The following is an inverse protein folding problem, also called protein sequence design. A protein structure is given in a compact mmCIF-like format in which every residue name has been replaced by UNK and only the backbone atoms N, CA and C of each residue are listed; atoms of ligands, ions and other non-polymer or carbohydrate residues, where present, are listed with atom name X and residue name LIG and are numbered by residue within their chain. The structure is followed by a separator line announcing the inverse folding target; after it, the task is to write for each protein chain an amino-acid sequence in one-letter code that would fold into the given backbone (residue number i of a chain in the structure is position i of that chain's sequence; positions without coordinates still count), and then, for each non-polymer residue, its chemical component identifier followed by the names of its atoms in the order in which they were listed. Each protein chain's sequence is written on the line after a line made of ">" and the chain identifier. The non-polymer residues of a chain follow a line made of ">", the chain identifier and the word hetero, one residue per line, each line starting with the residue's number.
data_IF_337972979574
#
_entry.id   IF_337972979574
#
_cell.length_a   1.000
_cell.length_b   1.000
_cell.length_c   1.000
_cell.angle_alpha   90.00
_cell.angle_beta   90.00
_cell.angle_gamma   90.00
#
_symmetry.space_group_name_H-M   'P 1'
#
loop_
_entity.id
_entity.type
_entity.pdbx_description
1 polymer ?
#
# COMPACT_ATOMS: atom_id res chain seq x y z
N UNK A 1 28.34 2.00 15.38
CA UNK A 1 28.79 0.31 14.80
C UNK A 1 27.71 0.87 13.38
N UNK A 2 27.79 1.48 11.94
CA UNK A 2 27.08 1.41 11.12
C UNK A 2 26.16 0.02 10.85
N UNK A 3 24.74 0.24 10.54
CA UNK A 3 24.12 -1.05 10.67
C UNK A 3 23.73 -1.06 8.88
N UNK A 4 24.23 -2.10 9.13
CA UNK A 4 23.99 -2.91 7.68
C UNK A 4 22.60 -2.62 6.99
N UNK A 5 22.57 -2.31 5.83
CA UNK A 5 20.44 -2.26 5.61
C UNK A 5 20.12 -3.13 4.78
N UNK A 6 21.39 -4.20 4.07
CA UNK A 6 21.18 -5.04 3.87
C UNK A 6 20.93 -6.56 4.51
N UNK A 7 21.14 -6.65 5.72
CA UNK A 7 20.81 -7.31 6.84
C UNK A 7 20.00 -6.86 7.70
N UNK A 8 19.69 -5.74 7.89
CA UNK A 8 18.72 -5.08 9.20
C UNK A 8 17.37 -4.82 8.44
N UNK A 9 16.52 -5.58 8.39
CA UNK A 9 15.35 -4.99 8.13
C UNK A 9 14.36 -3.89 9.29
N UNK A 10 14.39 -2.70 9.22
CA UNK A 10 14.42 -1.71 9.81
C UNK A 10 13.08 -1.69 10.65
N UNK A 11 12.08 -2.38 10.07
CA UNK A 11 10.90 -2.80 10.74
C UNK A 11 10.83 -4.42 11.73
N UNK A 12 11.62 -4.88 11.70
CA UNK A 12 12.18 -6.40 12.07
C UNK A 12 12.62 -5.68 13.97
N UNK A 13 12.23 -4.80 14.12
CA UNK A 13 12.79 -4.51 15.84
C UNK A 13 11.99 -4.78 16.37
N UNK A 14 12.00 -5.53 17.79
CA UNK A 14 11.68 -5.20 18.74
C UNK A 14 10.70 -4.39 20.18
N UNK A 15 11.30 -3.32 19.63
CA UNK A 15 11.37 -2.16 20.53
C UNK A 15 10.14 -1.19 19.66
N UNK A 16 8.53 -1.64 20.02
CA UNK A 16 7.60 -0.09 18.86
C UNK A 16 8.16 1.12 18.83
N UNK A 17 8.77 1.62 19.65
CA UNK A 17 9.33 3.22 19.23
C UNK A 17 10.73 3.13 18.50
N UNK A 18 11.52 2.37 18.38
CA UNK A 18 11.86 1.96 17.01
C UNK A 18 11.59 1.54 15.57
N UNK A 19 10.38 1.19 15.65
CA UNK A 19 9.83 0.96 14.67
C UNK A 19 8.99 1.96 14.17
N UNK A 20 8.13 2.64 14.85
CA UNK A 20 7.72 3.94 14.62
C UNK A 20 9.26 5.16 14.31
N UNK A 21 10.18 5.27 14.56
CA UNK A 21 11.23 5.93 14.25
C UNK A 21 11.28 5.68 13.06
N UNK A 22 11.24 4.19 12.12
CA UNK A 22 11.57 3.44 10.98
C UNK A 22 10.81 4.01 9.98
N UNK A 23 8.93 4.43 10.55
CA UNK A 23 7.93 4.62 9.83
C UNK A 23 8.35 6.28 9.19
N UNK A 24 8.65 6.95 9.86
CA UNK A 24 9.26 8.31 9.57
C UNK A 24 10.73 8.56 8.36
N UNK A 25 11.52 7.37 8.62
CA UNK A 25 12.63 7.50 7.72
C UNK A 25 12.21 6.68 6.54
N UNK A 26 11.49 6.33 6.82
CA UNK A 26 10.91 5.02 5.29
C UNK A 26 10.00 6.14 4.44
N UNK A 27 9.34 7.15 4.97
CA UNK A 27 8.32 8.03 4.08
C UNK A 27 9.30 8.96 3.74
N UNK A 28 10.40 9.58 4.63
CA UNK A 28 11.45 10.43 3.88
C UNK A 28 12.20 9.77 2.64
N UNK A 29 12.52 8.77 2.77
CA UNK A 29 13.26 7.75 2.25
C UNK A 29 12.54 7.54 0.50
N UNK A 30 11.47 7.15 0.80
CA UNK A 30 10.58 6.43 -0.27
C UNK A 30 10.24 8.04 -1.17
N UNK A 31 9.83 8.86 -0.26
CA UNK A 31 9.47 10.33 -1.44
C UNK A 31 10.91 11.11 -1.51
N UNK A 32 12.26 11.06 -1.14
CA UNK A 32 13.31 11.43 -2.09
C UNK A 32 13.56 10.63 -2.93
N UNK A 33 13.11 9.07 -3.24
CA UNK A 33 12.98 8.25 -4.12
C UNK A 33 12.32 8.66 -5.55
N UNK A 34 11.10 9.04 -5.22
CA UNK A 34 9.99 9.33 -5.93
C UNK A 34 10.51 10.74 -6.32
N UNK A 35 10.92 11.88 -5.85
CA UNK A 35 10.94 13.05 -6.49
C UNK A 35 12.38 13.08 -7.31
N UNK A 36 13.04 12.16 -7.06
CA UNK A 36 14.68 12.00 -8.08
C UNK A 36 14.91 10.99 -8.94
N UNK A 37 14.11 10.31 -9.28
CA UNK A 37 13.82 9.04 -9.83
C UNK A 37 12.78 8.45 -10.49
N UNK A 38 11.89 8.73 -10.18
CA UNK A 38 10.15 8.63 -10.19
C UNK A 38 9.96 8.56 -11.47
N UNK A 39 10.35 9.31 -12.47
CA UNK A 39 10.26 10.10 -13.98
C UNK A 39 10.69 8.70 -14.53
N UNK A 40 11.86 8.20 -13.94
CA UNK A 40 12.50 6.87 -14.73
C UNK A 40 12.46 5.98 -14.61
N UNK A 41 11.95 5.57 -13.35
CA UNK A 41 11.42 4.44 -12.69
C UNK A 41 10.30 4.29 -13.37
N UNK A 42 9.08 4.90 -13.38
CA UNK A 42 7.89 4.87 -14.20
C UNK A 42 7.90 4.92 -15.66
N UNK A 43 8.79 5.62 -16.26
CA UNK A 43 9.13 5.02 -17.82
C UNK A 43 9.84 4.00 -17.83
N UNK A 44 10.67 3.47 -17.12
CA UNK A 44 11.13 1.94 -17.36
C UNK A 44 9.90 0.72 -17.06
N UNK A 45 9.25 0.91 -16.20
CA UNK A 45 7.80 0.08 -16.39
C UNK A 45 7.08 0.45 -17.36
N UNK A 46 6.36 1.50 -17.77
CA UNK A 46 5.43 1.54 -18.86
C UNK A 46 6.52 1.02 -20.37
N UNK A 47 7.34 1.19 -20.54
CA UNK A 47 8.74 0.56 -21.53
C UNK A 47 8.53 -1.12 -21.36
N UNK A 48 8.04 -1.45 -20.06
CA UNK A 48 8.42 -3.19 -20.15
C UNK A 48 6.98 -3.50 -19.97
N UNK A 49 6.27 -2.62 -19.53
CA UNK A 49 4.71 -3.38 -19.52
C UNK A 49 4.24 -2.93 -20.04
N UNK A 50 4.78 -2.15 -21.10
CA UNK A 50 3.71 -1.65 -22.48
C UNK A 50 2.69 -0.41 -21.71
N UNK A 51 2.27 -0.18 -20.74
CA UNK A 51 1.77 0.41 -20.18
C UNK A 51 2.18 0.81 -18.71
N UNK A 52 1.24 1.89 -17.80
CA UNK A 52 1.52 2.39 -16.59
C UNK A 52 0.14 2.11 -16.16
N UNK A 53 0.39 1.45 -14.60
CA UNK A 53 -0.47 1.83 -13.93
C UNK A 53 -0.96 3.04 -13.13
N UNK A 54 -1.72 3.88 -13.59
CA UNK A 54 -2.20 5.49 -12.99
C UNK A 54 -3.40 5.62 -12.78
N UNK A 55 -3.78 6.86 -11.95
CA UNK A 55 -5.03 7.43 -11.98
C UNK A 55 -5.44 7.64 -13.50
N UNK A 56 -6.93 7.54 -13.31
CA UNK A 56 -7.46 7.87 -14.85
C UNK A 56 -6.85 9.21 -15.17
N UNK A 57 -6.86 10.24 -14.40
CA UNK A 57 -6.53 11.65 -14.40
C UNK A 57 -4.92 11.90 -15.58
N UNK A 58 -4.06 10.56 -14.91
CA UNK A 58 -3.12 10.22 -15.57
C UNK A 58 -3.02 9.68 -17.09
N UNK A 59 -3.67 8.63 -17.15
CA UNK A 59 -4.01 7.79 -17.98
C UNK A 59 -4.11 9.01 -19.16
N UNK A 60 -4.78 9.50 -19.12
CA UNK A 60 -5.85 10.23 -20.44
C UNK A 60 -4.48 11.35 -20.73
N UNK A 61 -3.17 11.49 -20.07
CA UNK A 61 -2.50 12.24 -20.76
C UNK A 61 -1.26 11.55 -21.72
N UNK A 62 -0.56 12.62 -23.14
CA UNK A 62 -0.12 11.63 -23.84
C UNK A 62 1.06 10.85 -23.13
N UNK A 63 1.00 9.18 -23.55
CA UNK A 63 2.20 8.54 -23.00
C UNK A 63 3.49 8.94 -22.32
N UNK A 64 3.94 9.74 -22.93
CA UNK A 64 5.37 10.75 -23.01
C UNK A 64 5.79 11.84 -21.48
N UNK A 65 4.29 11.87 -21.15
CA UNK A 65 4.18 13.28 -19.70
C UNK A 65 3.43 12.04 -19.15
N UNK A 66 3.48 10.47 -19.09
CA UNK A 66 2.56 9.62 -18.10
C UNK A 66 3.45 9.76 -16.27
N UNK A 67 4.77 9.25 -16.99
CA UNK A 67 5.38 8.94 -16.42
C UNK A 67 5.97 10.32 -15.24
N UNK A 68 6.33 11.56 -15.34
CA UNK A 68 6.59 12.59 -15.18
C UNK A 68 5.05 13.10 -14.36
N UNK A 69 4.19 12.57 -14.57
CA UNK A 69 2.65 13.45 -14.04
C UNK A 69 2.78 12.47 -12.75
N UNK A 70 2.97 10.92 -12.97
CA UNK A 70 2.86 9.77 -12.09
C UNK A 70 4.07 10.13 -11.08
N UNK A 71 5.09 10.80 -11.02
CA UNK A 71 5.84 11.09 -10.24
C UNK A 71 5.52 12.31 -9.44
N UNK A 72 5.09 13.27 -9.82
CA UNK A 72 4.72 14.07 -9.21
C UNK A 72 3.28 13.95 -8.23
N UNK A 73 2.21 13.31 -8.61
CA UNK A 73 1.42 13.00 -8.41
C UNK A 73 1.32 12.39 -6.89
N UNK A 74 2.54 11.06 -7.09
CA UNK A 74 2.77 9.89 -6.11
C UNK A 74 3.60 10.93 -5.10
N UNK A 75 4.00 11.90 -4.69
CA UNK A 75 5.29 12.73 -4.02
C UNK A 75 4.70 13.32 -3.55
N UNK A 76 3.58 14.22 -4.10
CA UNK A 76 2.31 15.04 -3.42
C UNK A 76 1.38 14.34 -2.62
N UNK A 77 0.65 12.86 -3.19
CA UNK A 77 -0.08 12.05 -1.87
C UNK A 77 1.09 11.41 -0.51
N UNK A 78 2.18 11.18 -0.54
CA UNK A 78 3.43 11.30 0.11
C UNK A 78 3.62 12.48 1.38
N UNK A 79 3.47 13.67 0.36
CA UNK A 79 3.26 14.91 1.13
C UNK A 79 2.97 15.13 2.42
N UNK A 80 1.43 14.77 2.28
CA UNK A 80 0.38 14.74 3.60
C UNK A 80 0.65 13.39 4.02
N UNK A 81 0.68 12.04 3.87
CA UNK A 81 0.48 10.71 4.00
C UNK A 81 0.78 10.58 5.58
N UNK A 82 0.01 10.39 6.36
CA UNK A 82 -0.05 9.74 7.79
C UNK A 82 0.65 8.08 7.56
N UNK A 83 1.07 8.36 8.47
CA UNK A 83 2.68 6.68 8.76
C UNK A 83 1.51 5.95 9.71
N UNK A 84 1.82 4.16 9.08
CA UNK A 84 0.73 3.15 9.89
C UNK A 84 2.02 2.19 9.87
N UNK A 85 2.24 1.94 10.74
CA UNK A 85 2.54 0.45 10.82
C UNK A 85 1.82 -0.79 11.46
N UNK A 86 2.16 -1.99 10.73
CA UNK A 86 1.23 -3.15 11.45
C UNK A 86 2.75 -4.44 11.62
N UNK A 87 2.25 -4.70 13.12
CA UNK A 87 3.74 -5.29 13.93
C UNK A 87 3.20 -7.35 13.41
N UNK A 88 3.76 -7.90 13.06
CA UNK A 88 3.49 -9.15 12.74
C UNK A 88 1.82 -9.92 13.57
N UNK A 89 1.88 -9.20 14.72
CA UNK A 89 0.57 -9.92 14.89
C UNK A 89 -0.37 -9.28 14.04
N UNK A 90 -0.30 -8.08 14.01
CA UNK A 90 -1.05 -7.02 13.28
C UNK A 90 -1.63 -7.31 11.88
N UNK A 91 -0.32 -7.52 11.03
CA UNK A 91 -0.25 -7.92 10.08
C UNK A 91 -0.76 -9.31 9.50
N UNK A 92 -0.47 -10.24 10.54
CA UNK A 92 -1.27 -11.91 10.05
C UNK A 92 -2.99 -11.91 10.40
N UNK A 93 -3.11 -10.13 11.36
CA UNK A 93 -4.66 -10.39 11.49
C UNK A 93 -5.00 -9.90 10.06
N UNK A 94 -4.68 -8.86 9.57
CA UNK A 94 -4.90 -8.20 8.47
C UNK A 94 -5.21 -9.37 7.27
N UNK A 95 -4.21 -9.81 7.32
CA UNK A 95 -4.22 -10.61 5.81
C UNK A 95 -5.40 -12.09 5.99
N UNK A 96 -5.53 -12.37 7.83
CA UNK A 96 -6.29 -13.52 7.81
C UNK A 96 -7.77 -12.55 7.38
N UNK A 97 -8.16 -11.40 8.25
CA UNK A 97 -9.40 -10.96 7.78
C UNK A 97 -9.90 -10.33 6.41
N UNK A 98 -8.50 -9.80 5.83
CA UNK A 98 -8.65 -9.59 4.10
C UNK A 98 -9.42 -11.10 3.29
N UNK A 99 -8.18 -11.95 3.67
CA UNK A 99 -9.00 -13.04 3.32
C UNK A 99 -10.13 -14.02 3.28
N UNK A 100 -10.85 -13.73 4.80
CA UNK A 100 -12.06 -14.28 5.38
C UNK A 100 -13.37 -13.05 4.61
N UNK A 101 -12.79 -11.76 4.35
CA UNK A 101 -13.34 -10.82 3.57
C UNK A 101 -13.87 -11.60 2.17
N UNK A 102 -12.24 -11.56 1.37
CA UNK A 102 -12.49 -12.15 -0.64
C UNK A 102 -13.50 -13.74 0.07
N UNK A 103 -13.56 -14.83 0.53
CA UNK A 103 -14.45 -15.85 0.87
C UNK A 103 -15.69 -15.36 1.22
N UNK A 104 -16.15 -14.40 1.57
CA UNK A 104 -17.37 -14.04 2.41
C UNK A 104 -18.03 -13.35 0.60
N UNK A 105 -17.05 -12.71 0.23
CA UNK A 105 -17.82 -11.91 -1.55
C UNK A 105 -17.63 -13.33 -2.26
N UNK A 106 -17.06 -14.37 -2.28
CA UNK A 106 -16.89 -15.59 -2.98
C UNK A 106 -18.24 -16.32 -2.77
N UNK A 107 -18.84 -16.53 -2.01
CA UNK A 107 -19.86 -17.66 -1.39
C UNK A 107 -21.29 -16.66 -1.79
N UNK A 108 -21.39 -15.08 -2.26
CA UNK A 108 -22.76 -14.90 -2.40
C UNK A 108 -22.91 -14.70 -4.06
N UNK A 109 -24.25 -14.70 -4.07
CA UNK A 109 -25.30 -15.20 -5.41
C UNK A 109 -24.60 -13.86 -6.88
N UNK A 110 -24.17 -14.47 -7.93
CA UNK A 110 -24.08 -13.88 -9.00
C UNK A 110 -24.68 -12.17 -8.95
N UNK A 111 -24.09 -11.37 -8.97
CA UNK A 111 -24.79 -9.79 -9.50
C UNK A 111 -25.54 -9.02 -7.82
N UNK A 112 -24.97 -10.10 -7.00
CA UNK A 112 -24.86 -9.19 -5.76
C UNK A 112 -23.36 -7.96 -5.59
N UNK A 113 -23.74 -6.74 -5.78
CA UNK A 113 -22.16 -6.17 -6.03
C UNK A 113 -22.18 -5.17 -4.38
N UNK A 114 -20.82 -6.23 -3.56
CA UNK A 114 -20.58 -5.80 -2.46
C UNK A 114 -18.92 -5.87 -2.49
N UNK A 115 -18.52 -5.78 -3.76
CA UNK A 115 -17.27 -4.99 -3.59
C UNK A 115 -17.21 -4.40 -2.57
N UNK A 116 -16.67 -4.64 -1.54
CA UNK A 116 -16.40 -3.72 -0.12
C UNK A 116 -17.61 -3.32 0.42
N UNK A 117 -18.31 -4.15 1.40
CA UNK A 117 -18.96 -4.23 2.80
C UNK A 117 -18.05 -3.24 3.83
N UNK A 118 -18.96 -2.39 3.42
CA UNK A 118 -18.88 -0.60 4.12
C UNK A 118 -17.63 -0.72 5.37
N UNK A 119 -16.45 -0.58 5.07
CA UNK A 119 -15.17 -0.67 5.55
C UNK A 119 -15.45 1.14 6.03
N UNK A 120 -15.71 1.65 6.75
CA UNK A 120 -15.12 2.76 7.47
C UNK A 120 -13.99 3.53 6.81
N UNK A 121 -13.70 4.58 6.26
CA UNK A 121 -13.03 4.89 5.05
C UNK A 121 -11.43 4.73 5.79
N UNK A 122 -10.70 4.63 4.94
CA UNK A 122 -8.82 4.79 5.72
C UNK A 122 -8.70 5.94 6.90
N UNK A 123 -7.68 5.77 7.56
CA UNK A 123 -8.03 6.19 9.18
C UNK A 123 -7.51 7.69 8.99
N UNK A 124 -6.67 8.16 7.92
CA UNK A 124 -6.51 9.70 6.90
C UNK A 124 -6.66 9.66 5.56
N UNK A 125 -6.84 10.56 4.84
CA UNK A 125 -7.23 11.15 4.07
C UNK A 125 -6.02 10.61 2.97
N UNK A 126 -4.83 10.81 3.16
CA UNK A 126 -3.73 10.34 2.56
C UNK A 126 -2.84 9.53 3.47
N UNK A 127 -1.71 8.36 3.28
CA UNK A 127 -1.02 7.45 3.96
C UNK A 127 -0.08 6.72 3.67
N UNK A 128 0.67 5.84 4.16
CA UNK A 128 1.81 5.19 4.15
C UNK A 128 1.63 3.62 5.22
N UNK A 129 1.19 2.96 4.55
CA UNK A 129 1.27 1.88 5.55
C UNK A 129 2.40 0.54 5.12
N UNK A 130 3.46 0.43 6.29
CA UNK A 130 4.06 -0.76 6.21
C UNK A 130 3.76 -1.85 6.95
N UNK A 131 3.35 -3.09 6.63
CA UNK A 131 3.28 -4.47 7.37
C UNK A 131 4.46 -5.07 7.76
N UNK A 132 4.96 -5.61 8.56
CA UNK A 132 5.51 -6.37 9.27
C UNK A 132 6.19 -7.75 8.52
N UNK A 133 5.43 -8.30 7.57
CA UNK A 133 6.27 -9.27 6.96
C UNK A 133 5.10 -8.93 4.79
N UNK A 134 5.72 -9.25 3.82
CA UNK A 134 4.98 -9.27 2.84
C UNK A 134 3.38 -9.91 2.71
N UNK A 135 2.66 -9.04 2.57
CA UNK A 135 1.02 -9.20 1.97
C UNK A 135 0.81 -10.44 0.54
N UNK A 136 1.48 -10.28 0.26
CA UNK A 136 1.69 -10.80 -1.35
C UNK A 136 3.01 -10.85 -2.17
N UNK A 137 2.80 -10.55 -3.37
CA UNK A 137 4.67 -10.45 -4.36
C UNK A 137 3.71 -9.77 -5.92
N UNK A 138 4.83 -9.01 -6.08
CA UNK A 138 4.36 -8.72 -7.78
C UNK A 138 5.14 -9.80 -8.78
N UNK A 139 4.72 -9.03 -9.66
CA UNK A 139 4.60 -10.16 -10.96
C UNK A 139 6.06 -11.00 -11.26
N UNK A 140 7.20 -10.07 -10.31
CA UNK A 140 8.46 -10.51 -10.01
C UNK A 140 8.77 -11.45 -9.24
N UNK A 141 7.97 -11.90 -8.58
CA UNK A 141 8.44 -12.53 -7.21
C UNK A 141 8.45 -12.03 -5.98
N UNK A 142 8.97 -10.35 -5.58
CA UNK A 142 9.32 -10.12 -4.72
C UNK A 142 7.84 -9.32 -3.64
N UNK A 143 8.45 -9.66 -2.33
CA UNK A 143 7.36 -9.21 -1.49
C UNK A 143 6.83 -7.93 -1.28
N UNK A 144 5.18 -7.59 -1.79
CA UNK A 144 4.73 -6.37 -0.97
C UNK A 144 4.78 -5.91 0.01
N UNK A 145 5.31 -5.00 0.76
CA UNK A 145 5.55 -4.83 1.95
C UNK A 145 4.77 -3.61 2.54
N UNK A 146 4.30 -3.08 1.53
CA UNK A 146 3.98 -1.15 1.66
C UNK A 146 2.93 -1.26 0.94
N UNK A 147 2.11 -0.48 1.16
CA UNK A 147 1.19 0.41 0.65
C UNK A 147 1.08 2.02 0.93
N UNK A 148 0.75 2.75 -0.27
CA UNK A 148 0.35 3.69 0.12
C UNK A 148 -1.02 4.37 -0.76
N UNK A 149 -1.58 5.34 0.16
CA UNK A 149 -3.21 5.67 -0.50
C UNK A 149 -3.12 7.44 -0.51
N UNK A 150 -4.28 7.75 -1.22
CA UNK A 150 -4.57 9.15 -0.86
C UNK A 150 -5.73 9.64 -2.40
N UNK A 151 -5.91 10.93 -1.85
CA UNK A 151 -7.22 10.97 -3.14
C UNK A 151 -7.16 10.96 -4.69
N UNK A 152 -8.00 10.99 -5.23
CA UNK A 152 -8.01 10.78 -6.85
C UNK A 152 -9.11 11.61 -7.05
N UNK A 153 -9.34 11.98 -8.23
CA UNK A 153 -11.14 12.40 -8.90
C UNK A 153 -11.83 10.77 -9.04
N UNK A 154 -11.24 9.85 -9.09
CA UNK A 154 -12.42 8.79 -9.19
C UNK A 154 -12.79 8.31 -7.95
N UNK A 155 -11.85 8.45 -6.79
CA UNK A 155 -12.08 7.81 -5.21
C UNK A 155 -10.68 8.00 -4.43
N UNK A 156 -10.64 7.04 -4.14
CA UNK A 156 -8.98 6.70 -3.27
C UNK A 156 -8.01 6.17 -4.27
N UNK A 157 -7.38 6.26 -4.60
CA UNK A 157 -5.63 5.36 -5.30
C UNK A 157 -5.48 4.60 -4.12
N UNK A 158 -4.89 4.06 -4.73
CA UNK A 158 -4.18 2.73 -3.37
C UNK A 158 -2.70 2.28 -5.13
N UNK A 159 -1.76 2.42 -4.01
CA UNK A 159 -0.51 1.76 -4.51
C UNK A 159 0.45 0.92 -3.95
N UNK A 160 1.40 -0.04 -4.41
CA UNK A 160 1.37 -1.03 -3.00
C UNK A 160 3.34 -0.75 -3.96
N UNK A 161 4.27 -1.02 -2.68
CA UNK A 161 5.66 -1.30 -2.54
C UNK A 161 5.68 -2.49 -2.53
N UNK A 162 7.32 -2.89 -3.18
CA UNK A 162 7.38 -4.00 -3.11
C UNK A 162 8.78 -4.02 -1.87
N UNK A 163 9.60 -5.33 -1.65
CA UNK A 163 10.56 -4.86 -0.65
C UNK A 163 12.50 -4.57 -1.69
N UNK A 164 12.90 -3.88 -1.71
CA UNK A 164 13.71 -3.41 -2.39
C UNK A 164 14.74 -4.08 -1.80
N UNK A 165 15.18 -4.90 -0.81
CA UNK A 165 16.05 -5.56 -0.10
C UNK A 165 16.46 -7.05 -0.82
N UNK A 166 15.39 -7.81 -0.81
CA UNK A 166 14.42 -8.80 -1.91
C UNK A 166 15.38 -8.72 -3.19
N UNK A 167 15.27 -7.42 -3.96
CA UNK A 167 15.68 -6.98 -5.59
C UNK A 167 17.01 -7.03 -5.26
N UNK A 168 17.80 -6.24 -4.26
CA UNK A 168 19.51 -5.93 -3.88
C UNK A 168 20.06 -7.51 -3.94
N UNK A 169 19.39 -7.96 -3.04
CA UNK A 169 19.81 -9.67 -3.01
C UNK A 169 19.70 -10.52 -4.07
N UNK A 170 18.54 -10.24 -4.64
CA UNK A 170 18.16 -11.19 -6.31
C UNK A 170 19.68 -10.20 -7.20
N UNK A 171 19.76 -9.68 -7.00
CA UNK A 171 20.43 -8.85 -8.30
C UNK A 171 22.30 -9.22 -7.73
N UNK A 172 22.24 -9.93 -6.38
CA UNK A 172 23.80 -10.31 -6.09
C UNK A 172 23.92 -11.54 -5.89
N UNK A 173 23.00 -12.13 -6.19
CA UNK A 173 22.87 -13.62 -6.15
C UNK A 173 22.96 -13.80 -8.26
N UNK A 174 22.11 -13.34 -8.66
CA UNK A 174 21.63 -13.34 -10.42
C UNK A 174 22.80 -12.39 -11.39
N UNK A 175 22.78 -11.41 -10.74
CA UNK A 175 23.37 -10.14 -12.02
C UNK A 175 24.87 -9.54 -11.60
N UNK A 176 25.06 -10.14 -10.65
CA UNK A 176 26.52 -10.41 -10.07
C UNK A 176 27.13 -8.92 -9.16
N UNK A 177 26.14 -8.29 -8.48
CA UNK A 177 26.36 -7.26 -7.32
C UNK A 177 27.03 -8.00 -6.29
N UNK A 178 28.07 -6.49 -6.39
CA UNK A 178 28.90 -6.36 -5.36
C UNK A 178 27.91 -6.39 -4.38
N UNK A 179 28.27 -6.60 -2.58
CA UNK A 179 27.51 -6.22 -1.42
C UNK A 179 27.21 -4.47 -1.92
N UNK A 180 28.81 -4.33 -1.93
CA UNK A 180 28.50 -2.50 -1.94
C UNK A 180 27.93 -1.79 -2.84
N UNK A 181 27.67 -2.59 -3.81
CA UNK A 181 26.59 -2.04 -5.26
C UNK A 181 24.76 -2.03 -4.67
N UNK A 182 24.66 -3.40 -3.76
CA UNK A 182 23.92 -3.55 -3.04
C UNK A 182 23.01 -2.75 -1.92
N UNK A 183 23.95 -2.19 -1.65
CA UNK A 183 24.17 -1.21 -0.24
C UNK A 183 23.76 0.24 -0.72
N UNK A 184 24.46 0.38 -1.80
CA UNK A 184 24.19 1.71 -1.99
C UNK A 184 22.71 1.92 -3.03
N UNK A 185 22.43 1.16 -3.51
CA UNK A 185 21.14 1.25 -4.04
C UNK A 185 20.70 1.30 -2.88
N UNK A 186 19.96 0.41 -1.55
CA UNK A 186 19.36 0.41 -0.80
C UNK A 186 19.63 2.31 0.13
N UNK A 187 20.35 2.48 -0.19
CA UNK A 187 21.46 3.83 0.30
C UNK A 187 19.90 5.34 -0.41
N UNK A 188 20.53 5.10 -1.94
CA UNK A 188 19.80 6.02 -2.75
C UNK A 188 18.33 5.52 -2.82
N UNK A 189 17.86 4.80 -3.10
CA UNK A 189 16.15 4.32 -3.75
C UNK A 189 15.93 3.73 -1.85
N UNK A 190 15.93 3.65 -0.85
CA UNK A 190 15.45 3.22 -0.02
C UNK A 190 14.73 1.57 0.14
N UNK A 191 13.74 1.37 0.88
CA UNK A 191 13.72 0.04 0.98
C UNK A 191 13.05 -0.26 0.01
N UNK A 192 12.19 0.62 -0.34
CA UNK A 192 10.53 0.00 -1.31
C UNK A 192 10.78 0.57 -2.50
N UNK A 193 10.67 -0.32 -2.73
CA UNK A 193 10.79 -0.59 -4.56
C UNK A 193 9.25 -0.50 -5.34
N UNK A 194 8.87 -0.08 -6.59
CA UNK A 194 7.90 -0.20 -7.58
C UNK A 194 7.32 -1.68 -7.31
N UNK A 195 5.93 -1.71 -7.01
CA UNK A 195 5.31 -3.27 -7.01
C UNK A 195 4.51 -3.27 -8.42
N UNK A 196 4.47 -1.76 -9.11
CA UNK A 196 3.77 -2.18 -10.64
C UNK A 196 2.12 -2.42 -9.88
N UNK A 197 1.80 -2.19 -8.83
CA UNK A 197 0.41 -2.91 -8.60
C UNK A 197 -0.04 -1.51 -8.30
N UNK A 198 -1.78 -1.02 -8.76
CA UNK A 198 -2.07 0.08 -8.04
C UNK A 198 -3.62 0.09 -8.47
N UNK A 199 -4.08 0.62 -7.63
CA UNK A 199 -6.30 0.37 -8.38
C UNK A 199 -6.85 1.99 -7.47
N UNK A 200 -7.77 2.20 -8.05
CA UNK A 200 -8.84 3.35 -7.35
C UNK A 200 -9.71 2.42 -6.77
N UNK A 201 -10.11 2.61 -5.37
CA UNK A 201 -11.17 2.13 -4.35
C UNK A 201 -12.19 3.46 -4.87
N UNK A 202 -13.35 3.21 -5.37
CA UNK A 202 -14.38 4.29 -5.29
C UNK A 202 -15.63 3.73 -4.18
N UNK A 203 -15.68 4.48 -3.55
CA UNK A 203 -16.68 4.52 -2.17
C UNK A 203 -17.95 4.41 -2.74
N UNK A 204 -18.81 3.42 -2.48
CA UNK A 204 -19.95 3.23 -2.90
C UNK A 204 -20.90 3.35 -1.62
N UNK A 205 -21.34 4.63 -1.36
CA UNK A 205 -21.73 4.35 -0.12
C UNK A 205 -23.52 4.15 0.09
N UNK A 206 -23.67 4.39 -0.98
CA UNK A 206 -25.55 3.51 -1.56
C UNK A 206 -25.38 2.45 -1.94
N UNK A 207 -24.08 1.50 -2.16
CA UNK A 207 -24.85 -0.13 -2.06
C UNK A 207 -25.43 -0.78 -1.24
N UNK A 208 -26.35 -0.72 -1.21
CA UNK A 208 -27.45 -1.28 -0.55
C UNK A 208 -26.91 -2.74 -1.40
N UNK A 209 -27.11 -4.44 -0.55
CA UNK A 209 -27.06 -5.23 -1.67
C UNK A 209 -28.18 -5.50 -2.36
N UNK A 210 -29.10 -4.92 -1.67
CA UNK A 210 -30.52 -5.94 -2.02
C UNK A 210 -31.14 -4.48 -2.98
N UNK A 211 -30.97 -4.02 -3.17
CA UNK A 211 -31.47 -2.64 -4.28
C UNK A 211 -30.60 -2.05 -5.33
N UNK A 212 -29.52 -2.48 -5.66
CA UNK A 212 -28.51 -2.05 -6.95
C UNK A 212 -29.22 -2.91 -7.89
N UNK A 213 -29.06 -2.55 -9.33
CA UNK A 213 -29.31 -3.15 -10.42
C UNK A 213 -28.00 -4.05 -10.80
N UNK A 214 -28.16 -5.08 -11.44
CA UNK A 214 -27.44 -6.54 -11.56
C UNK A 214 -26.36 -5.61 -12.79
N UNK A 215 -24.98 -6.68 -12.40
CA UNK A 215 -24.01 -5.77 -13.13
C UNK A 215 -23.51 -5.73 -14.22
N UNK A 216 -24.83 -4.98 -15.33
CA UNK A 216 -24.72 -4.42 -16.45
C UNK A 216 -24.46 -2.83 -16.83
N UNK A 217 -24.52 -2.02 -15.99
CA UNK A 217 -24.09 -0.66 -15.90
C UNK A 217 -23.08 0.13 -15.63
N UNK A 218 -22.11 -0.78 -15.82
CA UNK A 218 -21.18 -0.54 -16.22
C UNK A 218 -20.09 -0.87 -16.62
N UNK A 219 -19.82 -0.09 -18.05
CA UNK A 219 -19.38 -0.63 -19.76
C UNK A 219 -18.47 -1.39 -19.40
N UNK A 220 -18.95 -2.57 -20.16
CA UNK A 220 -17.65 -3.59 -20.40
C UNK A 220 -16.04 -2.93 -20.59
N UNK A 221 -15.29 -3.71 -19.81
CA UNK A 221 -13.66 -3.13 -19.89
C UNK A 221 -13.31 -3.16 -22.16
N UNK A 222 -13.01 -2.77 -22.41
CA UNK A 222 -12.72 -3.39 -24.06
C UNK A 222 -12.25 -4.69 -24.39
N UNK A 223 -12.41 -5.80 -25.08
CA UNK A 223 -12.63 -6.79 -24.98
C UNK A 223 -11.32 -7.02 -25.29
N UNK A 224 -10.12 -6.49 -25.31
CA UNK A 224 -8.80 -6.79 -25.94
C UNK A 224 -8.09 -6.43 -24.57
N UNK A 225 -7.92 -6.02 -23.57
CA UNK A 225 -7.37 -5.91 -22.48
C UNK A 225 -7.98 -6.16 -21.14
N UNK A 226 -8.99 -7.27 -20.48
CA UNK A 226 -9.74 -6.90 -19.26
C UNK A 226 -8.57 -8.20 -18.80
N UNK A 227 -8.00 -7.72 -17.69
CA UNK A 227 -7.11 -8.37 -16.46
C UNK A 227 -7.15 -9.81 -16.49
N UNK A 228 -6.75 -10.72 -16.52
CA UNK A 228 -6.45 -12.20 -15.84
C UNK A 228 -7.40 -12.17 -14.98
N UNK A 229 -8.52 -12.99 -15.14
CA UNK A 229 -9.22 -13.48 -13.57
C UNK A 229 -8.26 -13.69 -12.81
N UNK A 230 -7.25 -14.38 -12.78
CA UNK A 230 -5.96 -14.22 -11.60
C UNK A 230 -5.77 -12.41 -11.41
N UNK A 231 -5.00 -11.87 -12.37
CA UNK A 231 -4.24 -10.55 -11.42
C UNK A 231 -5.68 -9.60 -10.94
N UNK A 232 -6.89 -9.79 -11.29
CA UNK A 232 -8.41 -9.72 -10.51
C UNK A 232 -8.26 -10.11 -9.63
N UNK A 233 -8.48 -11.66 -9.28
CA UNK A 233 -8.13 -11.39 -7.86
C UNK A 233 -7.26 -11.52 -6.95
N UNK A 234 -6.32 -11.40 -7.71
CA UNK A 234 -4.60 -11.23 -6.68
C UNK A 234 -5.00 -9.24 -6.15
N UNK A 235 -5.54 -8.69 -7.19
CA UNK A 235 -5.77 -7.36 -6.67
C UNK A 235 -6.98 -7.21 -5.89
N UNK A 236 -8.14 -8.05 -5.79
CA UNK A 236 -8.90 -7.93 -4.12
C UNK A 236 -8.40 -8.58 -3.27
N UNK A 237 -7.42 -9.81 -3.09
CA UNK A 237 -7.08 -9.86 -2.42
C UNK A 237 -6.29 -8.77 -1.32
N UNK A 238 -5.26 -8.14 -1.85
CA UNK A 238 -4.15 -7.01 -1.91
C UNK A 238 -5.26 -5.86 -1.30
N UNK A 239 -6.09 -5.72 -2.15
CA UNK A 239 -7.08 -4.71 -1.66
C UNK A 239 -8.13 -4.79 -0.15
N UNK A 240 -8.69 -5.95 -0.13
CA UNK A 240 -9.31 -7.16 0.88
C UNK A 240 -8.49 -6.92 2.37
N UNK A 241 -6.86 -7.05 2.19
CA UNK A 241 -5.92 -6.67 3.45
C UNK A 241 -5.73 -5.37 3.57
N UNK A 242 -5.65 -4.65 2.48
CA UNK A 242 -5.63 -2.97 2.93
C UNK A 242 -6.39 -2.55 3.60
N UNK A 243 -7.74 -2.72 3.52
CA UNK A 243 -9.30 -2.52 3.99
C UNK A 243 -9.21 -2.80 5.45
N UNK A 244 -9.06 -4.04 5.60
CA UNK A 244 -8.43 -4.99 6.96
C UNK A 244 -7.69 -4.44 7.80
N UNK A 245 -6.47 -3.89 7.08
CA UNK A 245 -5.71 -3.03 7.97
C UNK A 245 -5.96 -1.69 8.78
N UNK A 246 -6.89 -1.14 7.40
CA UNK A 246 -7.34 0.59 8.20
C UNK A 246 -8.69 0.34 9.38
N UNK A 247 -9.28 -1.27 9.04
CA UNK A 247 -9.99 -1.59 10.32
C UNK A 247 -9.88 -1.87 11.70
N UNK A 248 -8.22 -2.48 11.51
CA UNK A 248 -7.44 -2.55 12.75
C UNK A 248 -7.20 -0.97 13.32
N UNK A 249 -7.06 -0.10 12.17
CA UNK A 249 -6.39 1.02 12.91
C UNK A 249 -7.35 2.06 13.02
N UNK A 250 -9.02 1.89 12.64
CA UNK A 250 -9.86 2.63 13.66
C UNK A 250 -10.81 1.92 13.94
N UNK A 251 -11.00 0.83 13.95
CA UNK A 251 -12.11 0.65 15.01
C UNK A 251 -11.44 0.04 16.39
N UNK A 252 -11.92 1.00 17.85
CA UNK A 252 -11.64 0.53 18.96
C UNK A 252 -11.47 -0.79 19.69
N UNK A 253 -10.92 -0.87 19.79
CA UNK A 253 -10.22 -2.56 21.18
C UNK A 253 -9.97 -3.29 19.91
N UNK A 254 -10.04 -3.16 18.57
CA UNK A 254 -9.42 -4.20 17.46
C UNK A 254 -7.86 -4.74 17.50
N UNK A 255 -6.78 -3.44 18.00
CA UNK A 255 -5.39 -3.52 18.18
C UNK A 255 -5.48 -2.45 19.13
N UNK A 256 -4.17 -2.78 19.83
CA UNK A 256 -3.32 -1.53 20.64
C UNK A 256 -2.70 -0.80 19.64
N UNK A 257 -3.27 0.16 19.67
CA UNK A 257 -2.48 1.30 18.97
C UNK A 257 -1.37 2.37 19.17
N UNK A 258 -0.32 2.41 19.32
CA UNK A 258 0.82 3.34 19.26
C UNK A 258 0.86 4.12 18.42
N UNK A 259 0.46 5.55 19.03
CA UNK A 259 0.70 7.02 18.17
C UNK A 259 2.02 7.76 18.71
N UNK A 260 2.53 8.19 18.07
CA UNK A 260 3.67 9.28 18.26
C UNK A 260 3.56 10.81 17.61
N UNK A 261 4.08 11.37 17.66
CA UNK A 261 3.60 12.77 16.98
C UNK A 261 4.70 13.14 16.71
N UNK A 262 5.39 13.48 15.58
CA UNK A 262 6.74 13.87 15.30
C UNK A 262 7.25 14.94 16.14
N UNK A 263 8.57 14.71 16.89
CA UNK A 263 9.21 15.27 17.85
C UNK A 263 9.84 16.68 17.43
N UNK A 264 10.43 17.62 17.21
CA UNK A 264 11.21 19.14 16.87
C UNK A 264 12.14 18.32 15.66
N UNK A 265 13.04 17.07 16.03
CA UNK A 265 13.69 16.93 15.38
C UNK A 265 13.44 16.26 14.13
N UNK A 266 12.20 15.74 14.40
CA UNK A 266 11.81 14.90 12.92
C UNK A 266 10.78 15.79 12.68
N UNK A 267 10.13 16.82 12.96
CA UNK A 267 9.76 17.48 12.29
C UNK A 267 10.59 18.94 11.19
N UNK A 268 11.78 19.15 11.56
CA UNK A 268 13.20 19.38 10.76
C UNK A 268 13.26 18.87 9.38
N UNK A 269 13.24 17.43 10.02
CA UNK A 269 13.87 16.57 9.00
C UNK A 269 13.04 16.39 8.26
N UNK A 270 12.02 16.18 8.16
CA UNK A 270 10.86 16.31 7.15
C UNK A 270 10.22 17.58 6.53
N UNK A 271 10.54 18.46 6.85
CA UNK A 271 10.76 20.37 6.19
C UNK A 271 11.39 19.74 5.48
N UNK A 272 12.84 19.68 5.94
CA UNK A 272 14.37 19.46 4.61
C UNK A 272 13.80 18.44 3.75
N UNK A 273 13.00 17.65 3.83
CA UNK A 273 12.60 16.76 3.20
C UNK A 273 11.37 16.78 1.94
N UNK A 274 11.05 18.18 1.81
CA UNK A 274 9.91 18.75 1.28
C UNK A 274 8.25 17.94 1.92
N UNK A 275 8.60 17.75 2.76
CA UNK A 275 6.80 16.37 3.78
C UNK A 275 6.39 17.66 4.84
N UNK A 276 4.96 17.48 5.19
CA UNK A 276 4.67 17.71 6.21
C UNK A 276 4.81 16.96 7.40
N UNK A 277 5.12 17.39 8.47
CA UNK A 277 5.26 16.54 9.53
C UNK A 277 3.75 15.77 9.99
N UNK A 278 3.75 14.54 10.17
CA UNK A 278 2.75 13.99 10.57
C UNK A 278 2.81 12.95 11.73
N UNK A 279 1.88 12.35 12.39
CA UNK A 279 2.01 11.33 13.58
C UNK A 279 2.32 10.17 12.71
N UNK A 280 2.89 9.26 13.59
CA UNK A 280 3.12 7.68 12.95
C UNK A 280 2.38 7.18 13.98
N UNK A 281 1.57 5.72 13.69
CA UNK A 281 1.09 5.18 14.48
C UNK A 281 1.03 3.57 13.94
N UNK A 282 1.65 2.75 15.13
CA UNK A 282 1.41 1.31 15.06
C UNK A 282 0.81 0.72 15.60
N UNK A 283 0.02 -0.22 15.00
CA UNK A 283 -1.18 -1.32 15.45
C UNK A 283 0.38 -2.66 16.13
N UNK A 284 0.04 -3.51 17.06
CA UNK A 284 0.04 -3.78 18.24
C UNK A 284 -0.56 -5.29 18.57
N UNK A 285 -0.63 -6.26 18.89
CA UNK A 285 -1.30 -6.62 20.25
C UNK A 285 -1.00 -5.58 21.36
N UNK A 286 -2.23 -6.93 22.03
CA UNK A 286 -3.20 -7.57 21.71
C UNK A 286 -4.13 -7.28 20.77
N UNK A 287 -4.34 -8.14 19.63
CA UNK A 287 -5.24 -8.20 18.79
C UNK A 287 -6.56 -8.88 18.93
N UNK A 288 -7.70 -8.12 18.66
CA UNK A 288 -9.56 -8.80 19.01
C UNK A 288 -9.92 -8.38 17.35
N UNK A 289 -10.30 -9.23 16.37
CA UNK A 289 -10.87 -9.07 15.47
C UNK A 289 -12.33 -9.38 15.36
N UNK A 290 -12.41 -9.54 16.57
CA UNK A 290 -14.30 -9.53 16.74
C UNK A 290 -15.16 -8.49 16.36
N UNK A 291 -14.55 -7.25 16.86
CA UNK A 291 -15.44 -6.04 16.41
C UNK A 291 -15.46 -6.09 14.46
N UNK A 292 -14.12 -6.77 13.87
CA UNK A 292 -14.10 -6.75 12.42
C UNK A 292 -14.67 -7.83 12.22
N UNK A 293 -15.71 -8.85 12.23
CA UNK A 293 -16.47 -9.75 12.11
C UNK A 293 -17.59 -8.98 11.10
N UNK A 294 -18.60 -8.05 11.65
CA UNK A 294 -19.24 -7.63 10.78
C UNK A 294 -18.73 -7.08 9.37
N UNK A 295 -17.57 -7.28 8.29
CA UNK A 295 -16.53 -6.93 7.34
C UNK A 295 -16.70 -8.24 6.58
N UNK A 296 -16.69 -9.59 7.50
CA UNK A 296 -16.94 -10.93 6.65
C UNK A 296 -18.13 -11.83 6.94
N UNK A 297 -19.12 -11.20 7.76
CA UNK A 297 -20.31 -12.23 8.22
C UNK A 297 -21.39 -11.42 8.19
N UNK A 298 -22.66 -12.03 7.98
CA UNK A 298 -23.72 -11.62 7.70
C UNK A 298 -24.09 -11.04 9.21
N UNK A 299 -23.44 -10.74 10.65
CA UNK A 299 -24.27 -10.34 11.68
C UNK A 299 -23.64 -8.98 11.60
N UNK A 300 -24.85 -8.10 11.66
CA UNK A 300 -25.18 -6.70 11.98
C UNK A 300 -24.75 -6.51 13.41
N UNK A 301 -23.62 -5.43 13.01
CA UNK A 301 -23.09 -4.78 14.69
C UNK A 301 -24.10 -4.14 15.56
#
# INVERSE_FOLDING_TARGET
>A
MTVDPLDVDPFASADPAARIDHLYRLRRVTHRCIVRHGESLWSHEQRYCGRLTAPASIENLPVSRQPAAMAEDEAARLTDAHLYGLDEAATAAAVTCGASMVDYAADLAPGVRRGWTYVEGPPAEAGLLRWADGVGYDSVGVPLTACHWGPAPEGIWLYWWADHRTVARHNMAQAGWTRRQAQQALLDMGPLTFGGIGTTLAPCPDADPATHPAADEFADPPAHDAPSSQDLAELFALTATVMASWALLTTPGAAHLITHEPDPGEAVRDHRAGLTPRPATLATAPINTRPLQHLYTQEQA
#
